data_IF_189012613372
#
_entry.id   IF_189012613372
#
_cell.length_a   1.000
_cell.length_b   1.000
_cell.length_c   1.000
_cell.angle_alpha   90.00
_cell.angle_beta   90.00
_cell.angle_gamma   90.00
#
_symmetry.space_group_name_H-M   'P 1'
#
loop_
_entity.id
_entity.type
_entity.pdbx_description
1 polymer ?
#
# COMPACT_ATOMS: atom_id res chain seq x y z
N UNK A 1 12.24 -26.27 36.60
CA UNK A 1 11.93 -27.11 35.60
C UNK A 1 10.33 -26.24 35.39
N UNK A 2 9.65 -25.46 35.81
CA UNK A 2 8.96 -24.93 35.90
C UNK A 2 9.01 -23.74 35.41
N UNK A 3 10.25 -22.51 35.39
CA UNK A 3 10.54 -21.38 35.59
C UNK A 3 10.98 -21.48 33.48
N UNK A 4 11.77 -22.51 33.18
CA UNK A 4 11.96 -22.66 31.63
C UNK A 4 10.79 -23.20 31.00
N UNK A 5 9.93 -23.76 31.69
CA UNK A 5 8.59 -24.59 30.94
C UNK A 5 7.88 -22.90 30.41
N UNK A 6 7.13 -22.34 31.69
CA UNK A 6 6.91 -20.71 31.40
C UNK A 6 7.36 -19.90 30.31
N UNK A 7 8.81 -19.89 30.84
CA UNK A 7 9.39 -18.69 29.52
C UNK A 7 9.64 -19.35 27.93
N UNK A 8 9.16 -20.84 27.52
CA UNK A 8 9.22 -21.34 26.42
C UNK A 8 7.87 -21.13 25.84
N UNK A 9 6.76 -21.44 26.95
CA UNK A 9 5.14 -20.75 26.51
C UNK A 9 4.91 -19.51 25.98
N UNK A 10 5.75 -18.32 27.15
CA UNK A 10 5.42 -17.05 26.71
C UNK A 10 6.54 -16.62 25.06
N UNK A 11 7.48 -17.23 24.75
CA UNK A 11 8.28 -17.03 23.99
C UNK A 11 7.25 -17.53 22.38
N UNK A 12 6.24 -18.59 22.41
CA UNK A 12 5.61 -19.03 21.90
C UNK A 12 4.92 -18.25 21.11
N UNK A 13 3.91 -17.24 22.19
CA UNK A 13 2.59 -17.13 22.06
C UNK A 13 3.20 -15.47 21.82
N UNK A 14 4.52 -15.05 22.24
CA UNK A 14 4.65 -13.43 21.40
C UNK A 14 5.38 -13.76 20.12
N UNK A 15 5.82 -15.09 19.81
CA UNK A 15 5.99 -15.49 18.41
C UNK A 15 4.65 -15.27 17.70
N UNK A 16 3.60 -16.23 18.18
CA UNK A 16 2.39 -15.97 17.00
C UNK A 16 1.83 -15.01 17.07
N UNK A 17 1.77 -13.90 18.19
CA UNK A 17 0.77 -12.77 17.95
C UNK A 17 1.86 -11.89 17.38
N UNK A 18 3.06 -12.12 16.59
CA UNK A 18 4.05 -11.09 16.36
C UNK A 18 3.58 -11.77 14.33
N UNK A 19 3.69 -12.91 14.43
CA UNK A 19 3.20 -13.67 12.84
C UNK A 19 1.82 -13.06 12.87
N UNK A 20 0.74 -13.10 13.45
CA UNK A 20 -0.29 -12.85 13.41
C UNK A 20 -0.20 -11.15 12.81
N UNK A 21 -0.27 -10.11 13.52
CA UNK A 21 0.55 -8.81 12.75
C UNK A 21 1.04 -8.66 11.21
N UNK A 22 1.64 -9.50 11.12
CA UNK A 22 2.40 -9.40 10.03
C UNK A 22 1.35 -9.51 8.45
N UNK A 23 1.03 -10.65 9.18
CA UNK A 23 0.09 -11.57 8.20
C UNK A 23 -1.75 -10.51 7.81
N UNK A 24 -2.11 -9.78 9.44
CA UNK A 24 -3.27 -9.27 9.16
C UNK A 24 -2.35 -7.60 8.40
N UNK A 25 -1.45 -6.97 8.83
CA UNK A 25 -0.80 -6.29 7.79
C UNK A 25 -0.64 -6.56 6.21
N UNK A 26 -0.23 -7.80 6.06
CA UNK A 26 -0.45 -7.97 4.95
C UNK A 26 -1.81 -8.04 3.45
N UNK A 27 -2.54 -8.75 4.82
CA UNK A 27 -4.21 -8.60 4.06
C UNK A 27 -4.77 -7.36 4.09
N UNK A 28 -4.46 -6.25 4.58
CA UNK A 28 -4.63 -4.99 4.60
C UNK A 28 -4.24 -4.30 3.39
N UNK A 29 -2.67 -4.65 2.75
CA UNK A 29 -2.39 -4.16 2.07
C UNK A 29 -3.03 -4.99 0.56
N UNK A 30 -3.17 -5.98 0.72
CA UNK A 30 -3.96 -6.59 -0.57
C UNK A 30 -5.25 -6.26 -0.48
N UNK A 31 -5.66 -6.07 0.34
CA UNK A 31 -7.12 -5.76 0.30
C UNK A 31 -7.54 -4.21 -0.20
N UNK A 32 -6.47 -3.32 0.16
CA UNK A 32 -6.17 -1.76 -0.08
C UNK A 32 -6.07 -2.42 -1.64
N UNK A 33 -5.15 -2.29 -1.97
CA UNK A 33 -3.91 -2.76 -3.39
C UNK A 33 -5.08 -3.15 -4.37
N UNK A 34 -5.28 -4.50 -4.26
CA UNK A 34 -6.78 -4.44 -4.75
C UNK A 34 -7.85 -3.93 -5.35
N UNK A 35 -8.49 -3.33 -4.63
CA UNK A 35 -9.91 -2.30 -4.33
C UNK A 35 -9.18 -0.84 -5.40
N UNK A 36 -8.15 -0.62 -4.97
CA UNK A 36 -7.65 0.01 -5.39
C UNK A 36 -7.71 0.20 -6.90
N UNK A 37 -6.49 -0.73 -7.60
CA UNK A 37 -6.44 -1.52 -9.07
C UNK A 37 -7.86 -1.71 -9.49
N UNK A 38 -8.67 -2.23 -8.94
CA UNK A 38 -9.81 -2.63 -9.83
C UNK A 38 -10.53 -1.27 -9.92
N UNK A 39 -10.71 -0.66 -9.05
CA UNK A 39 -11.54 1.16 -8.82
C UNK A 39 -10.48 1.42 -10.24
N UNK A 40 -9.42 1.80 -10.46
CA UNK A 40 -8.56 2.71 -11.47
C UNK A 40 -8.87 1.44 -13.29
N UNK A 41 -8.86 0.34 -13.15
CA UNK A 41 -9.16 -0.77 -14.22
C UNK A 41 -10.69 -0.52 -14.63
N UNK A 42 -11.64 -0.06 -13.78
CA UNK A 42 -12.90 -0.01 -14.15
C UNK A 42 -13.64 1.58 -14.60
N UNK A 43 -12.76 2.78 -14.47
CA UNK A 43 -12.77 4.18 -14.46
C UNK A 43 -11.15 3.99 -15.20
N UNK A 44 -10.32 3.60 -16.22
CA UNK A 44 -9.28 4.00 -17.36
C UNK A 44 -8.86 5.03 -17.57
N UNK A 45 -9.97 5.39 -18.00
CA UNK A 45 -10.12 6.50 -19.06
C UNK A 45 -10.03 7.85 -18.05
N UNK A 46 -10.78 7.97 -17.26
CA UNK A 46 -10.79 9.09 -16.06
C UNK A 46 -10.13 8.84 -15.18
N UNK A 47 -8.83 8.29 -14.89
CA UNK A 47 -7.82 8.16 -14.31
C UNK A 47 -6.29 8.34 -15.11
N UNK A 48 -6.63 7.89 -16.61
CA UNK A 48 -5.39 8.30 -17.12
C UNK A 48 -5.75 10.13 -17.40
N UNK A 49 -6.81 10.63 -17.71
CA UNK A 49 -7.21 11.99 -18.03
C UNK A 49 -6.60 12.77 -16.50
N UNK A 50 -6.92 11.94 -15.02
CA UNK A 50 -6.14 12.76 -14.23
C UNK A 50 -4.84 12.87 -13.94
N UNK A 51 -3.83 11.22 -14.70
CA UNK A 51 -2.87 11.47 -14.73
C UNK A 51 -2.07 12.54 -16.06
N UNK A 52 -2.82 12.71 -16.45
CA UNK A 52 -2.54 13.84 -17.86
C UNK A 52 -2.11 14.98 -17.77
N UNK A 53 -3.20 15.79 -16.71
CA UNK A 53 -3.46 17.13 -15.70
C UNK A 53 -1.78 17.22 -15.12
N UNK A 54 -1.36 16.14 -14.60
CA UNK A 54 0.10 16.20 -13.96
C UNK A 54 0.93 16.81 -14.46
N UNK A 55 1.57 18.10 -13.69
CA UNK A 55 2.90 18.51 -14.27
C UNK A 55 4.00 17.53 -14.59
N UNK A 56 4.19 16.28 -13.51
CA UNK A 56 5.42 15.75 -13.84
C UNK A 56 5.30 14.67 -14.80
N UNK A 57 3.96 14.01 -14.73
CA UNK A 57 3.55 12.43 -15.27
C UNK A 57 2.30 12.83 -16.83
N UNK A 58 2.23 13.97 -17.23
CA UNK A 58 1.11 14.17 -17.89
C UNK A 58 1.66 13.65 -19.16
N UNK A 59 2.63 13.62 -19.63
CA UNK A 59 3.13 13.16 -20.99
C UNK A 59 3.25 11.35 -21.10
N UNK A 60 3.38 11.08 -19.37
CA UNK A 60 3.10 9.60 -19.42
C UNK A 60 2.51 9.33 -19.01
N UNK A 61 1.02 9.63 -19.20
CA UNK A 61 -0.11 9.37 -18.27
C UNK A 61 -0.34 7.70 -18.57
N UNK A 62 -0.56 7.56 -20.09
CA UNK A 62 -0.88 6.30 -20.09
C UNK A 62 -0.81 4.97 -20.26
N UNK A 63 1.23 5.11 -20.45
CA UNK A 63 1.76 4.00 -19.81
C UNK A 63 2.14 4.04 -18.53
N UNK A 64 1.79 5.00 -17.45
CA UNK A 64 1.80 5.38 -16.32
C UNK A 64 0.75 4.78 -15.60
N UNK A 65 -1.00 5.16 -16.18
CA UNK A 65 -2.06 4.47 -15.85
C UNK A 65 -2.49 2.96 -16.38
N UNK A 66 -1.48 2.23 -16.68
CA UNK A 66 -1.57 0.83 -17.00
C UNK A 66 -0.53 0.51 -15.93
N UNK A 67 0.67 0.87 -15.55
CA UNK A 67 2.21 0.38 -14.93
C UNK A 67 1.18 0.48 -12.99
N UNK A 68 0.69 1.24 -12.65
CA UNK A 68 0.37 1.46 -11.23
C UNK A 68 -0.51 0.47 -11.21
N UNK A 69 -2.03 0.16 -11.58
CA UNK A 69 -2.83 -0.90 -11.43
C UNK A 69 -2.43 -2.42 -11.71
N UNK A 70 -0.98 -2.45 -12.49
CA UNK A 70 -0.29 -3.95 -12.44
C UNK A 70 0.82 -3.51 -11.29
N UNK A 71 1.31 -2.84 -10.92
CA UNK A 71 2.06 -2.88 -9.50
C UNK A 71 1.59 -3.49 -8.39
N UNK A 72 0.10 -2.65 -8.60
CA UNK A 72 -0.74 -3.20 -6.91
C UNK A 72 -1.21 -4.50 -7.10
N UNK A 73 -1.67 -5.21 -8.27
CA UNK A 73 -1.86 -6.45 -8.75
C UNK A 73 -0.71 -7.17 -8.25
N UNK A 74 0.11 -7.08 -8.86
CA UNK A 74 1.75 -7.69 -9.05
C UNK A 74 1.76 -7.89 -7.39
N UNK A 75 1.81 -6.58 -6.66
CA UNK A 75 2.34 -6.49 -5.27
C UNK A 75 1.44 -7.84 -4.19
N UNK A 76 0.58 -7.32 -4.63
CA UNK A 76 -0.74 -8.02 -3.92
C UNK A 76 -0.40 -9.59 -4.05
N UNK A 77 -0.09 -10.54 -5.38
CA UNK A 77 0.10 -11.39 -5.47
C UNK A 77 1.69 -11.85 -4.72
N UNK A 78 2.28 -11.14 -4.49
CA UNK A 78 3.85 -11.63 -4.01
C UNK A 78 3.57 -11.34 -2.40
N UNK A 79 2.38 -11.05 -1.89
CA UNK A 79 1.90 -10.65 -0.43
C UNK A 79 1.36 -11.85 0.16
N UNK A 80 0.77 -12.76 -1.04
CA UNK A 80 -0.16 -14.08 -0.57
C UNK A 80 0.50 -14.87 -0.82
N UNK A 81 1.71 -15.40 -1.57
CA UNK A 81 2.67 -16.33 -1.02
C UNK A 81 3.46 -16.41 -0.34
N UNK A 82 3.69 -17.06 0.21
CA UNK A 82 4.62 -17.27 1.40
C UNK A 82 5.90 -16.98 1.99
N UNK A 83 6.23 -17.57 0.90
CA UNK A 83 7.97 -17.25 0.20
C UNK A 83 8.11 -15.85 -0.30
N UNK A 84 7.40 -15.05 -1.17
CA UNK A 84 7.27 -13.93 -1.21
C UNK A 84 7.23 -12.49 -0.52
N UNK A 85 6.37 -13.00 0.65
CA UNK A 85 5.65 -11.88 1.12
C UNK A 85 6.81 -10.89 1.72
N UNK A 86 7.52 -11.52 2.18
CA UNK A 86 9.12 -10.15 2.98
C UNK A 86 9.42 -9.48 1.45
N UNK A 87 9.11 -9.93 0.64
CA UNK A 87 9.66 -8.85 -0.91
C UNK A 87 8.25 -8.24 -1.22
N UNK A 88 7.06 -8.43 -0.77
CA UNK A 88 5.96 -7.65 -1.27
C UNK A 88 5.63 -6.79 0.03
N UNK A 89 6.01 -6.57 1.44
CA UNK A 89 5.56 -6.04 2.20
C UNK A 89 7.25 -4.54 1.92
N UNK A 90 7.98 -4.95 1.64
CA UNK A 90 8.93 -3.96 0.84
C UNK A 90 8.48 -2.91 -0.16
N UNK A 91 8.14 -4.12 -1.62
CA UNK A 91 7.37 -3.08 -2.38
C UNK A 91 6.16 -2.77 -2.17
N UNK A 92 5.12 -2.66 -1.28
CA UNK A 92 4.37 -2.25 -0.88
C UNK A 92 4.52 -1.34 -0.30
N UNK A 93 5.44 -0.69 0.71
CA UNK A 93 6.22 0.29 1.54
C UNK A 93 6.41 1.24 0.56
N UNK A 94 7.39 0.40 -0.54
CA UNK A 94 7.77 1.49 -1.66
C UNK A 94 6.80 2.35 -2.23
N UNK A 95 5.94 1.46 -2.84
CA UNK A 95 4.73 2.36 -3.72
C UNK A 95 3.94 2.76 -3.19
N UNK A 96 3.84 2.70 -1.74
CA UNK A 96 2.98 3.31 -0.79
C UNK A 96 3.65 4.81 -0.28
N UNK A 97 4.67 4.59 -0.53
CA UNK A 97 5.99 5.89 0.00
C UNK A 97 5.68 6.76 -1.07
N UNK A 98 5.96 6.21 -2.62
CA UNK A 98 5.76 6.58 -4.21
C UNK A 98 4.25 7.39 -4.30
N UNK A 99 3.03 6.92 -3.95
CA UNK A 99 1.86 7.31 -3.78
C UNK A 99 1.86 8.61 -3.09
N UNK A 100 2.50 8.35 -1.77
CA UNK A 100 2.48 9.55 -0.32
C UNK A 100 3.30 10.91 -1.26
N UNK A 101 4.47 10.55 -1.41
CA UNK A 101 5.01 11.58 -2.23
C UNK A 101 4.30 12.08 -3.15
N UNK A 102 4.17 11.24 -4.62
CA UNK A 102 2.89 12.43 -5.54
C UNK A 102 2.42 12.83 -5.11
N UNK A 103 1.01 12.85 -3.94
CA UNK A 103 0.40 13.45 -3.74
C UNK A 103 0.95 14.85 -3.00
N UNK A 104 1.68 14.28 -2.07
CA UNK A 104 2.50 15.69 -1.49
C UNK A 104 3.07 16.56 -2.36
N UNK A 105 3.38 16.04 -3.78
CA UNK A 105 3.96 17.26 -4.47
C UNK A 105 3.18 17.57 -5.25
N UNK A 106 1.59 17.82 -6.07
CA UNK A 106 0.47 17.35 -6.27
C UNK A 106 0.01 19.00 -4.96
N UNK A 107 -0.24 18.41 -3.59
CA UNK A 107 -0.45 19.69 -3.16
C UNK A 107 0.21 20.82 -3.13
N UNK A 108 1.62 20.85 -3.37
CA UNK A 108 2.02 21.87 -3.79
C UNK A 108 2.94 22.87 -4.57
N UNK A 109 2.48 21.65 -5.62
CA UNK A 109 2.31 22.67 -7.12
C UNK A 109 1.14 23.46 -7.33
N UNK A 110 0.56 23.40 -6.42
CA UNK A 110 -0.08 24.58 -6.70
C UNK A 110 -1.75 24.61 -7.91
N UNK A 111 -1.41 23.51 -8.75
CA UNK A 111 -1.97 23.54 -10.00
C UNK A 111 -3.71 22.71 -9.55
N UNK A 112 -4.52 22.90 -10.32
CA UNK A 112 -6.36 22.51 -10.16
C UNK A 112 -6.08 21.21 -9.67
N UNK A 113 -5.97 20.71 -8.74
CA UNK A 113 -6.54 19.08 -8.13
C UNK A 113 -7.52 18.75 -9.07
N UNK A 114 -7.39 17.64 -9.56
CA UNK A 114 -8.49 17.17 -10.48
C UNK A 114 -8.99 16.69 -9.82
N UNK A 115 -10.16 16.77 -10.69
CA UNK A 115 -11.44 16.14 -9.47
C UNK A 115 -11.65 14.93 -9.59
N UNK A 116 -12.25 14.83 -8.23
CA UNK A 116 -12.39 13.43 -7.91
C UNK A 116 -12.81 12.25 -9.02
N UNK A 117 -11.81 11.73 -9.31
CA UNK A 117 -12.58 10.51 -10.13
C UNK A 117 -11.88 8.65 -9.97
N UNK A 118 -12.10 8.69 -8.57
CA UNK A 118 -10.91 7.04 -8.03
C UNK A 118 -11.92 6.54 -7.05
N UNK A 119 -13.31 6.37 -6.92
CA UNK A 119 -14.05 5.45 -5.79
C UNK A 119 -13.90 5.79 -5.37
N UNK A 120 -14.51 5.21 -3.49
CA UNK A 120 -15.04 5.65 -2.70
C UNK A 120 -13.57 6.09 -1.60
N UNK A 121 -12.03 5.84 -2.13
CA UNK A 121 -11.16 6.33 -1.99
C UNK A 121 -10.81 7.54 -2.47
N UNK A 122 -11.66 8.16 -3.02
CA UNK A 122 -11.68 9.34 -4.06
C UNK A 122 -12.85 10.84 -3.35
N UNK A 123 -13.44 9.84 -2.34
CA UNK A 123 -14.43 10.82 -1.32
C UNK A 123 -13.59 12.01 -0.14
N UNK A 124 -11.97 11.11 -0.26
CA UNK A 124 -11.19 11.81 0.70
C UNK A 124 -10.52 13.02 0.38
N UNK A 125 -10.40 14.00 1.57
CA UNK A 125 -9.57 15.04 0.83
C UNK A 125 -8.00 14.77 1.07
N UNK A 126 -7.36 14.96 0.10
CA UNK A 126 -5.86 15.18 -0.39
C UNK A 126 -4.90 14.99 0.85
N UNK A 127 -5.26 15.94 1.49
CA UNK A 127 -4.35 15.64 2.70
C UNK A 127 -5.31 14.45 3.49
N UNK A 128 -6.60 14.11 3.45
CA UNK A 128 -7.13 13.04 4.29
C UNK A 128 -5.85 11.59 3.61
N UNK A 129 -6.17 11.76 2.48
CA UNK A 129 -5.31 10.43 1.62
C UNK A 129 -3.72 10.26 1.95
N UNK A 130 -2.98 11.70 2.16
CA UNK A 130 -1.98 11.63 2.73
C UNK A 130 -1.55 10.94 4.05
N UNK A 131 -2.52 11.53 4.86
CA UNK A 131 -2.81 10.51 5.97
C UNK A 131 -3.04 9.09 6.17
N UNK A 132 -3.71 8.86 5.63
CA UNK A 132 -4.04 7.46 5.18
C UNK A 132 -3.16 6.72 4.45
N UNK A 133 -2.51 7.39 3.64
CA UNK A 133 -1.22 6.20 3.14
C UNK A 133 0.14 5.85 4.43
N UNK A 134 0.22 7.38 4.69
CA UNK A 134 1.43 7.27 6.33
C UNK A 134 0.49 6.26 7.07
N UNK A 135 -0.73 5.95 7.69
CA UNK A 135 -0.88 5.07 8.53
C UNK A 135 -0.40 3.99 8.01
N UNK A 136 -0.83 3.48 6.64
CA UNK A 136 -0.03 2.15 5.89
C UNK A 136 1.05 2.46 5.55
N UNK A 137 1.88 3.19 5.70
CA UNK A 137 3.43 3.74 5.81
C UNK A 137 3.71 2.73 7.06
N UNK A 138 3.27 3.39 8.53
CA UNK A 138 3.82 2.92 9.57
C UNK A 138 3.15 1.53 10.00
N UNK A 139 2.35 1.06 9.39
CA UNK A 139 1.59 -0.57 9.39
C UNK A 139 2.42 -1.21 8.71
N UNK A 140 3.09 -0.77 7.56
CA UNK A 140 4.11 -1.50 6.96
C UNK A 140 5.40 -1.69 7.29
N UNK A 141 5.79 -0.81 8.10
CA UNK A 141 7.17 -0.82 8.95
C UNK A 141 6.83 -1.84 10.11
N UNK A 142 6.08 -1.38 11.11
CA UNK A 142 5.64 -2.36 11.98
C UNK A 142 5.73 -4.06 11.29
N UNK A 143 4.71 -4.29 10.35
CA UNK A 143 4.53 -5.54 10.08
C UNK A 143 6.00 -6.35 9.63
N UNK A 144 7.02 -5.38 8.68
CA UNK A 144 8.07 -5.93 9.08
C UNK A 144 9.09 -6.02 9.90
N UNK A 145 9.28 -4.86 11.21
CA UNK A 145 9.85 -5.15 11.67
C UNK A 145 9.65 -6.66 12.79
N UNK A 146 8.33 -6.97 12.68
CA UNK A 146 8.04 -8.06 13.06
C UNK A 146 8.04 -9.62 11.97
N UNK A 147 8.21 -9.69 11.44
CA UNK A 147 8.22 -10.27 10.28
C UNK A 147 9.40 -11.19 10.21
N UNK A 148 9.29 -12.22 10.59
CA UNK A 148 10.24 -13.60 10.80
C UNK A 148 10.20 -14.51 9.47
N UNK A 149 11.33 -14.81 8.91
CA UNK A 149 11.29 -15.61 7.64
C UNK A 149 11.40 -17.53 8.47
N UNK A 150 10.11 -17.55 7.78
CA UNK A 150 10.39 -19.33 7.86
C UNK A 150 10.58 -20.02 7.16
#
# INVERSE_FOLDING_TARGET
MEITFNKRRLLTFADQSKEFFSDAVSYLFIALFIYTAASKLASFETFEQVLSRSPLIGDYSTPIAWAIPLAEIAISTLLIIPITKRKGLYLSLLLMLLFTVYLIYMLYSGSQLPCHCGGVISSMSWKGHVLFNAGFIVLGLGGLAVYRER
#
